data_IF_992465417385
#
_entry.id   IF_992465417385
#
_cell.length_a   1.000
_cell.length_b   1.000
_cell.length_c   1.000
_cell.angle_alpha   90.00
_cell.angle_beta   90.00
_cell.angle_gamma   90.00
#
_symmetry.space_group_name_H-M   'P 1'
#
loop_
_entity.id
_entity.type
_entity.pdbx_description
1 polymer ?
#
# COMPACT_ATOMS: atom_id res chain seq x y z
N UNK A 1 -32.46 -11.96 -14.38
CA UNK A 1 -32.11 -12.54 -13.31
C UNK A 1 -33.25 -13.94 -13.27
N UNK A 2 -33.17 -15.10 -13.30
CA UNK A 2 -33.96 -16.13 -13.83
C UNK A 2 -34.63 -16.24 -12.10
N UNK A 3 -35.85 -15.99 -12.29
CA UNK A 3 -36.56 -16.61 -11.16
C UNK A 3 -36.89 -17.62 -10.55
N UNK A 4 -35.90 -17.83 -9.20
CA UNK A 4 -36.11 -19.92 -9.03
C UNK A 4 -38.02 -19.71 -8.57
N UNK A 5 -38.56 -20.60 -8.91
CA UNK A 5 -39.82 -20.20 -8.75
C UNK A 5 -40.16 -21.73 -7.93
N UNK A 6 -39.36 -22.96 -7.59
CA UNK A 6 -39.52 -23.87 -6.56
C UNK A 6 -38.44 -23.73 -5.69
N UNK A 7 -38.68 -24.23 -4.25
CA UNK A 7 -38.24 -24.52 -3.23
C UNK A 7 -36.75 -25.32 -3.39
N UNK A 8 -36.98 -26.36 -3.90
CA UNK A 8 -35.97 -27.39 -4.30
C UNK A 8 -34.95 -26.47 -5.19
N UNK A 9 -35.43 -25.90 -6.11
CA UNK A 9 -33.91 -25.33 -6.82
C UNK A 9 -33.33 -24.46 -5.88
N UNK A 10 -34.18 -23.50 -5.32
CA UNK A 10 -33.56 -22.75 -4.49
C UNK A 10 -32.62 -22.89 -3.59
N UNK A 11 -32.75 -24.63 -3.07
CA UNK A 11 -31.59 -24.82 -2.05
C UNK A 11 -30.91 -25.31 -2.82
N UNK A 12 -30.82 -26.14 -4.32
CA UNK A 12 -29.40 -26.53 -5.00
C UNK A 12 -28.91 -25.28 -5.18
N UNK A 13 -29.71 -24.12 -5.34
CA UNK A 13 -28.94 -22.79 -5.98
C UNK A 13 -27.66 -22.30 -4.87
N UNK A 14 -28.57 -22.27 -2.94
CA UNK A 14 -27.89 -21.74 -2.02
C UNK A 14 -26.81 -22.51 -1.48
N UNK A 15 -26.62 -24.25 -2.06
CA UNK A 15 -25.32 -25.22 -1.90
C UNK A 15 -24.47 -24.91 -3.04
N UNK A 16 -24.86 -24.54 -4.10
CA UNK A 16 -23.67 -24.06 -4.90
C UNK A 16 -23.17 -22.74 -4.98
N UNK A 17 -24.20 -21.78 -4.33
CA UNK A 17 -23.19 -20.70 -4.08
C UNK A 17 -22.65 -20.42 -2.79
N UNK A 18 -22.58 -21.71 -2.00
CA UNK A 18 -22.07 -21.85 -0.58
C UNK A 18 -20.51 -22.41 -0.72
N UNK A 19 -20.55 -23.84 -2.03
CA UNK A 19 -19.35 -24.07 -2.52
C UNK A 19 -18.62 -22.99 -3.12
N UNK A 20 -18.97 -22.44 -3.85
CA UNK A 20 -18.66 -21.11 -4.58
C UNK A 20 -17.46 -20.12 -3.71
N UNK A 21 -18.59 -19.83 -3.12
CA UNK A 21 -18.25 -18.53 -1.80
C UNK A 21 -16.71 -19.14 -1.09
N UNK A 22 -16.54 -20.91 -0.25
CA UNK A 22 -15.81 -21.60 0.08
C UNK A 22 -14.57 -21.58 -0.79
N UNK A 23 -14.92 -21.90 -1.97
CA UNK A 23 -13.18 -21.61 -2.96
C UNK A 23 -13.36 -20.42 -2.88
N UNK A 24 -13.85 -19.07 -3.17
CA UNK A 24 -13.15 -18.09 -3.59
C UNK A 24 -12.51 -17.39 -2.02
N UNK A 25 -13.22 -17.60 -0.91
CA UNK A 25 -12.72 -17.57 0.40
C UNK A 25 -11.63 -17.79 0.46
N UNK A 26 -10.81 -19.09 0.16
CA UNK A 26 -9.66 -19.78 -0.05
C UNK A 26 -8.51 -19.14 -1.33
N UNK A 27 -8.80 -18.85 -2.04
CA UNK A 27 -8.86 -18.28 -3.18
C UNK A 27 -7.88 -16.98 -2.64
N UNK A 28 -9.20 -15.72 -2.12
CA UNK A 28 -8.59 -14.56 -1.11
C UNK A 28 -7.39 -14.67 -0.10
N UNK A 29 -7.82 -16.04 0.53
CA UNK A 29 -6.70 -16.39 1.66
C UNK A 29 -5.29 -16.35 1.20
N UNK A 30 -5.25 -17.05 0.11
CA UNK A 30 -4.02 -17.49 -0.72
C UNK A 30 -3.35 -16.20 -1.51
N UNK A 31 -3.98 -15.16 -2.03
CA UNK A 31 -3.46 -13.91 -2.27
C UNK A 31 -2.91 -12.84 -1.30
N UNK A 32 -3.82 -12.90 -0.33
CA UNK A 32 -3.72 -12.40 0.86
C UNK A 32 -2.23 -13.08 1.86
N UNK A 33 -2.14 -13.93 1.48
CA UNK A 33 -0.82 -14.44 2.10
C UNK A 33 0.22 -15.12 1.02
N UNK A 34 0.25 -14.60 -0.38
CA UNK A 34 1.14 -14.61 -1.24
C UNK A 34 2.48 -13.59 -0.83
N UNK A 35 3.17 -13.93 -0.99
CA UNK A 35 4.40 -12.75 -1.50
C UNK A 35 4.43 -12.28 -2.56
N UNK A 36 4.13 -10.80 -2.59
CA UNK A 36 4.29 -9.97 -3.73
C UNK A 36 5.65 -10.19 -3.92
N UNK A 37 6.08 -10.94 -5.57
CA UNK A 37 7.49 -11.04 -6.15
C UNK A 37 7.62 -9.57 -7.16
N UNK A 38 8.40 -9.12 -6.72
CA UNK A 38 8.68 -7.96 -7.74
C UNK A 38 9.26 -6.37 -6.57
N UNK A 39 9.64 -5.51 -7.36
CA UNK A 39 9.63 -4.24 -6.53
C UNK A 39 8.59 -3.41 -6.33
N UNK A 40 8.24 -4.11 -5.14
CA UNK A 40 7.31 -3.19 -4.26
C UNK A 40 7.36 -1.48 -4.43
N UNK A 41 5.90 -0.76 -4.57
CA UNK A 41 5.42 0.55 -4.61
C UNK A 41 5.98 1.42 -3.11
N UNK A 42 5.82 2.36 -2.96
CA UNK A 42 6.32 2.69 -1.36
C UNK A 42 4.74 3.07 -1.16
N UNK A 43 4.52 2.03 -0.39
CA UNK A 43 3.01 1.67 0.58
C UNK A 43 3.23 2.91 1.82
N UNK A 44 1.81 3.05 1.98
CA UNK A 44 0.70 3.98 3.04
C UNK A 44 2.05 4.27 3.76
N UNK A 45 2.62 3.29 4.79
CA UNK A 45 3.46 3.74 5.87
C UNK A 45 4.60 4.53 5.26
N UNK A 46 5.28 4.07 4.17
CA UNK A 46 6.52 4.58 3.42
C UNK A 46 5.82 6.44 3.11
N UNK A 47 4.62 6.41 2.58
CA UNK A 47 4.61 7.81 2.43
C UNK A 47 4.38 8.86 3.47
N UNK A 48 3.63 8.07 4.45
CA UNK A 48 3.71 8.72 5.95
C UNK A 48 5.11 9.51 6.49
N UNK A 49 5.49 8.78 6.68
CA UNK A 49 7.23 8.62 6.90
C UNK A 49 7.86 9.67 5.95
N UNK A 50 8.00 10.03 4.34
CA UNK A 50 8.52 10.31 3.80
C UNK A 50 7.66 11.98 4.03
N UNK A 51 6.34 11.69 4.04
CA UNK A 51 5.85 13.28 4.41
C UNK A 51 6.14 14.29 5.22
N UNK A 52 6.29 13.06 7.07
CA UNK A 52 6.99 13.95 7.60
C UNK A 52 8.56 14.29 7.50
N UNK A 53 9.05 13.50 6.98
CA UNK A 53 10.48 13.53 6.75
C UNK A 53 10.82 15.07 5.73
N UNK A 54 9.79 15.12 5.01
CA UNK A 54 9.81 16.75 4.18
C UNK A 54 9.35 17.64 4.80
N UNK A 55 7.75 18.04 5.99
CA UNK A 55 7.48 18.93 6.71
C UNK A 55 8.86 19.19 7.47
N UNK A 56 9.70 18.25 8.29
CA UNK A 56 10.44 18.60 9.19
C UNK A 56 11.54 19.27 8.21
N UNK A 57 12.16 18.46 7.45
CA UNK A 57 13.26 18.94 6.37
C UNK A 57 13.31 20.39 5.90
N UNK A 58 11.68 20.89 5.39
CA UNK A 58 11.39 22.47 5.19
C UNK A 58 11.37 23.40 6.16
N UNK A 59 10.87 22.89 7.15
CA UNK A 59 10.69 23.69 8.67
C UNK A 59 12.31 23.57 9.26
N UNK A 60 13.59 23.06 8.44
CA UNK A 60 14.96 23.37 9.04
C UNK A 60 15.39 21.98 10.15
N UNK A 61 14.27 21.27 10.63
CA UNK A 61 15.31 20.04 11.55
C UNK A 61 16.05 19.75 11.10
N UNK A 62 16.92 19.10 11.56
CA UNK A 62 18.43 18.07 11.50
C UNK A 62 17.46 17.05 11.17
N UNK A 63 18.84 16.11 9.99
CA UNK A 63 18.61 14.78 10.05
C UNK A 63 18.28 13.70 11.28
N UNK A 64 18.77 14.02 12.22
CA UNK A 64 18.61 13.37 13.43
C UNK A 64 17.70 13.51 14.16
N UNK A 65 16.93 15.03 14.27
CA UNK A 65 15.31 15.24 15.10
C UNK A 65 14.53 14.74 14.59
N UNK A 66 14.67 14.50 12.79
CA UNK A 66 13.45 13.62 12.15
C UNK A 66 13.95 12.20 12.34
N UNK A 67 15.04 11.81 12.16
CA UNK A 67 15.27 10.23 12.78
C UNK A 67 14.51 9.56 13.75
N UNK A 68 15.09 10.17 14.97
CA UNK A 68 14.12 10.08 16.12
C UNK A 68 13.18 10.47 16.19
N UNK A 69 11.84 11.60 15.80
CA UNK A 69 10.96 11.38 15.87
C UNK A 69 10.15 10.32 14.91
N UNK A 70 10.50 9.74 14.38
CA UNK A 70 10.06 8.73 13.26
C UNK A 70 10.22 7.28 13.35
N UNK A 71 11.27 7.14 14.48
CA UNK A 71 11.70 5.90 15.01
C UNK A 71 12.33 5.48 14.02
N UNK A 72 12.77 5.79 12.92
CA UNK A 72 13.79 5.06 12.03
C UNK A 72 15.67 5.45 12.30
N UNK A 73 16.07 4.70 11.06
CA UNK A 73 17.11 5.33 11.27
C UNK A 73 17.96 6.32 10.19
N UNK A 74 18.90 6.87 10.56
CA UNK A 74 19.34 8.15 9.95
C UNK A 74 19.51 7.88 8.58
N UNK A 75 20.04 6.66 8.06
CA UNK A 75 20.49 6.36 6.95
C UNK A 75 18.54 6.11 6.18
N UNK A 76 17.94 5.89 6.85
CA UNK A 76 16.53 6.15 6.06
C UNK A 76 16.55 7.60 5.57
N UNK A 77 16.60 8.59 6.72
CA UNK A 77 16.45 9.76 6.36
C UNK A 77 17.10 10.49 5.27
N UNK A 78 18.72 10.12 5.25
CA UNK A 78 19.14 9.98 4.17
C UNK A 78 18.80 9.46 2.91
N UNK A 79 18.14 8.84 2.85
CA UNK A 79 17.53 8.31 1.29
C UNK A 79 16.40 8.98 1.26
N UNK A 80 15.58 9.57 2.34
CA UNK A 80 14.34 10.46 1.97
C UNK A 80 14.94 11.80 1.16
N UNK A 81 15.93 12.39 1.74
CA UNK A 81 16.98 13.42 1.46
C UNK A 81 17.15 13.33 -0.25
N UNK A 82 17.78 11.78 -0.49
CA UNK A 82 18.22 12.06 -2.17
C UNK A 82 17.13 11.71 -3.58
N UNK A 83 16.13 11.06 -2.51
CA UNK A 83 15.09 10.74 -2.79
C UNK A 83 14.15 12.65 -3.41
N UNK A 84 14.06 13.17 -2.20
CA UNK A 84 13.33 14.78 -2.15
C UNK A 84 14.44 15.18 -3.56
N UNK A 85 15.90 15.23 -3.38
CA UNK A 85 16.35 16.29 -4.30
C UNK A 85 16.24 15.80 -5.42
N UNK A 86 16.21 14.25 -5.52
CA UNK A 86 15.81 14.03 -6.76
C UNK A 86 14.60 14.46 -7.85
N UNK A 87 13.63 14.65 -6.64
CA UNK A 87 12.08 15.23 -7.43
C UNK A 87 12.39 16.30 -7.61
N UNK A 88 12.89 17.10 -6.80
CA UNK A 88 12.96 18.96 -7.29
C UNK A 88 13.46 18.87 -8.61
N UNK A 89 14.70 18.27 -8.67
CA UNK A 89 15.51 18.54 -9.33
C UNK A 89 14.85 18.14 -11.11
N UNK A 90 13.86 17.03 -10.82
CA UNK A 90 12.97 16.68 -12.02
C UNK A 90 11.97 17.78 -12.49
N UNK A 91 11.27 18.13 -11.00
CA UNK A 91 10.62 19.53 -11.26
C UNK A 91 11.05 20.29 -12.04
N UNK A 92 12.51 21.16 -11.61
CA UNK A 92 12.72 21.95 -12.11
C UNK A 92 13.30 21.83 -13.42
N UNK A 93 13.21 20.82 -14.18
CA UNK A 93 13.63 20.65 -15.53
C UNK A 93 12.37 20.71 -16.37
N UNK A 94 11.07 20.19 -15.68
CA UNK A 94 9.69 19.94 -16.43
C UNK A 94 9.28 21.83 -16.21
N UNK A 95 9.82 22.85 -15.76
CA UNK A 95 9.63 24.18 -15.75
C UNK A 95 10.35 25.11 -16.75
N UNK A 96 11.14 24.31 -16.90
CA UNK A 96 12.56 25.05 -18.07
C UNK A 96 12.06 24.44 -19.47
#
# INVERSE_FOLDING_TARGET
MEKITTLEAALQRIEALQKENAELQKELEYYKNRKQSGRQKHNAKWMAIYNDFVLGYESGMTMIEIAERNNVSERTIYRYKAYYDKIKANEEKQEN
#
